data_IF_087878943534
#
_entry.id   IF_087878943534
#
_cell.length_a   1.000
_cell.length_b   1.000
_cell.length_c   1.000
_cell.angle_alpha   90.00
_cell.angle_beta   90.00
_cell.angle_gamma   90.00
#
_symmetry.space_group_name_H-M   'P 1'
#
loop_
_entity.id
_entity.type
_entity.pdbx_description
1 polymer ?
#
# COMPACT_ATOMS: atom_id res chain seq x y z
N UNK A 1 19.17 21.83 -11.45
CA UNK A 1 18.57 22.12 -10.28
C UNK A 1 16.92 22.84 -10.39
N UNK A 2 15.73 21.61 -11.02
CA UNK A 2 14.22 21.93 -10.98
C UNK A 2 13.74 20.76 -11.03
N UNK A 3 14.17 20.21 -9.61
CA UNK A 3 13.04 19.55 -8.58
C UNK A 3 12.96 19.92 -7.27
N UNK A 4 13.68 21.13 -6.67
CA UNK A 4 13.44 21.50 -5.48
C UNK A 4 11.92 22.37 -5.61
N UNK A 5 11.73 23.10 -7.01
CA UNK A 5 9.98 23.67 -6.56
C UNK A 5 8.63 23.21 -7.17
N UNK A 6 9.02 22.10 -7.48
CA UNK A 6 8.15 20.71 -7.40
C UNK A 6 7.61 20.60 -6.04
N UNK A 7 8.49 20.01 -4.65
CA UNK A 7 8.25 19.62 -3.69
C UNK A 7 7.93 21.13 -2.45
N UNK A 8 8.33 22.23 -3.08
CA UNK A 8 8.05 23.36 -2.35
C UNK A 8 6.93 23.63 -1.78
N UNK A 9 5.48 23.04 -2.14
CA UNK A 9 4.20 23.69 -1.55
C UNK A 9 3.88 22.21 -0.72
N UNK A 10 4.48 21.03 -0.40
CA UNK A 10 4.78 20.04 0.48
C UNK A 10 5.30 20.47 1.86
N UNK A 11 6.38 21.41 1.65
CA UNK A 11 7.39 21.05 2.37
C UNK A 11 6.51 21.59 4.19
N UNK A 12 5.94 22.15 4.09
CA UNK A 12 4.77 22.38 5.35
C UNK A 12 4.02 21.49 5.53
N UNK A 13 3.71 20.32 5.34
CA UNK A 13 3.27 19.36 5.31
C UNK A 13 4.06 17.83 5.71
N UNK A 14 5.16 17.98 4.80
CA UNK A 14 6.56 17.19 5.96
C UNK A 14 7.16 17.66 7.11
N UNK A 15 6.96 18.95 6.88
CA UNK A 15 7.39 20.13 8.68
C UNK A 15 6.29 19.87 9.50
N UNK A 16 5.18 18.98 9.41
CA UNK A 16 4.35 18.75 10.74
C UNK A 16 4.19 17.14 10.67
N UNK A 17 4.20 16.31 9.54
CA UNK A 17 4.24 15.29 10.04
C UNK A 17 5.74 14.49 10.95
N UNK A 18 6.66 15.65 11.07
CA UNK A 18 7.25 15.45 11.68
C UNK A 18 7.82 16.87 13.05
N UNK A 19 6.99 17.10 13.87
CA UNK A 19 6.93 18.17 15.08
C UNK A 19 8.19 18.09 15.42
N UNK A 20 9.36 17.09 15.37
CA UNK A 20 10.23 17.73 16.26
C UNK A 20 11.97 17.50 15.87
N UNK A 21 12.59 18.10 14.62
CA UNK A 21 13.60 18.88 14.06
C UNK A 21 13.25 19.92 13.99
N UNK A 22 13.29 21.17 15.53
CA UNK A 22 13.26 22.12 14.92
C UNK A 22 13.99 22.53 16.43
N UNK A 23 14.50 21.30 17.28
CA UNK A 23 15.25 21.56 18.26
C UNK A 23 16.98 20.74 18.63
N UNK A 24 17.50 20.88 17.87
CA UNK A 24 19.04 20.22 17.83
C UNK A 24 19.99 21.56 17.65
N UNK A 25 20.26 22.03 19.25
CA UNK A 25 21.45 23.39 18.89
C UNK A 25 22.69 22.81 18.30
N UNK A 26 23.44 23.02 17.81
CA UNK A 26 24.85 23.38 17.47
C UNK A 26 25.89 22.28 17.80
N UNK A 27 25.79 21.79 16.33
CA UNK A 27 27.12 21.37 16.32
C UNK A 27 28.00 22.33 15.84
N UNK A 28 29.01 23.04 17.05
CA UNK A 28 30.21 23.89 16.18
C UNK A 28 30.42 24.96 17.08
N UNK A 29 31.42 24.07 18.02
CA UNK A 29 32.50 24.89 18.89
C UNK A 29 33.24 24.03 19.84
N UNK A 30 33.90 23.17 19.08
CA UNK A 30 34.80 22.48 20.83
C UNK A 30 36.35 23.50 20.60
N UNK A 31 35.92 24.38 21.79
CA UNK A 31 37.14 24.28 22.71
C UNK A 31 36.85 25.63 23.56
N UNK A 32 37.54 25.67 24.96
CA UNK A 32 37.78 26.43 25.73
C UNK A 32 36.66 25.70 27.31
N UNK A 33 37.40 24.80 27.85
CA UNK A 33 36.64 24.55 29.66
C UNK A 33 37.36 26.12 30.27
N UNK A 34 36.52 26.67 31.26
CA UNK A 34 37.45 26.88 32.47
C UNK A 34 36.32 26.04 33.47
N UNK A 35 36.81 25.57 33.96
CA UNK A 35 36.85 25.11 35.67
C UNK A 35 36.09 25.47 36.71
N UNK A 36 34.73 24.99 37.11
CA UNK A 36 33.60 25.20 37.85
C UNK A 36 35.03 25.25 39.51
N UNK A 37 34.05 26.61 40.69
CA UNK A 37 34.06 26.68 41.67
C UNK A 37 32.68 26.17 42.28
N UNK A 38 32.60 24.97 43.22
CA UNK A 38 31.35 24.32 44.09
C UNK A 38 30.21 25.57 45.03
N UNK A 39 29.27 25.65 45.05
CA UNK A 39 28.73 26.54 45.79
C UNK A 39 27.31 25.56 46.36
N UNK A 40 26.50 25.63 47.33
CA UNK A 40 26.11 24.95 48.00
C UNK A 40 24.77 25.94 48.20
N UNK A 41 23.42 25.38 47.49
CA UNK A 41 22.45 25.83 48.29
C UNK A 41 20.78 26.32 47.39
N UNK A 42 20.10 25.37 46.60
CA UNK A 42 19.09 26.58 45.92
C UNK A 42 17.87 25.13 46.41
N UNK A 43 17.16 25.33 46.77
CA UNK A 43 15.28 24.86 47.28
C UNK A 43 14.97 24.35 45.95
N UNK A 44 14.03 23.49 46.08
CA UNK A 44 13.26 22.54 45.06
C UNK A 44 12.59 22.90 43.75
N UNK A 45 13.17 22.34 42.83
CA UNK A 45 12.41 22.60 41.67
C UNK A 45 11.05 22.07 41.50
N UNK A 46 9.92 22.69 41.28
CA UNK A 46 8.55 22.28 40.83
C UNK A 46 8.95 21.10 39.52
N UNK A 47 8.00 20.13 39.81
CA UNK A 47 8.29 19.27 38.69
C UNK A 47 7.72 19.57 37.35
N UNK A 48 9.00 18.86 36.80
CA UNK A 48 8.61 18.61 35.33
C UNK A 48 7.26 18.11 34.84
N UNK A 49 6.29 19.02 33.96
CA UNK A 49 5.11 17.86 34.04
C UNK A 49 5.47 16.49 33.38
N UNK A 50 4.87 15.85 33.98
CA UNK A 50 4.28 14.01 33.82
C UNK A 50 3.81 13.84 32.43
N UNK A 51 4.28 14.42 31.59
CA UNK A 51 3.09 14.56 30.26
C UNK A 51 4.35 13.38 29.03
N UNK A 52 5.24 12.69 29.67
CA UNK A 52 5.86 11.42 28.48
C UNK A 52 5.54 9.98 29.36
N UNK A 53 4.71 10.15 30.44
CA UNK A 53 4.58 8.50 30.74
C UNK A 53 3.08 7.76 30.20
N UNK A 54 3.03 7.66 28.99
CA UNK A 54 1.87 7.50 28.62
C UNK A 54 1.86 7.03 27.51
N UNK A 55 2.86 7.14 26.18
CA UNK A 55 3.43 6.55 25.07
C UNK A 55 3.62 5.15 25.07
N UNK A 56 2.77 3.82 24.74
CA UNK A 56 3.27 2.57 24.69
C UNK A 56 4.20 2.51 23.82
N UNK A 57 5.29 1.58 24.74
CA UNK A 57 6.60 1.31 23.99
C UNK A 57 6.32 0.83 22.27
N UNK A 58 4.84 0.67 22.31
CA UNK A 58 4.98 -0.07 20.90
C UNK A 58 4.28 1.36 19.78
N UNK A 59 4.03 1.86 20.54
CA UNK A 59 3.51 3.28 19.77
C UNK A 59 5.08 4.22 19.19
N UNK A 60 5.91 4.22 20.18
CA UNK A 60 7.26 4.44 19.86
C UNK A 60 7.91 3.66 18.75
N UNK A 61 7.95 2.26 18.92
CA UNK A 61 8.64 1.72 17.95
C UNK A 61 7.96 1.65 16.08
N UNK A 62 6.72 1.68 16.40
CA UNK A 62 6.15 1.95 15.30
C UNK A 62 5.95 3.48 14.16
N UNK A 63 6.30 4.59 15.44
CA UNK A 63 6.40 5.47 14.77
C UNK A 63 8.23 5.65 14.33
N UNK A 64 8.94 5.10 14.96
CA UNK A 64 10.09 5.26 15.03
C UNK A 64 10.50 4.20 13.83
N UNK A 65 10.28 3.44 13.36
CA UNK A 65 9.76 2.90 12.48
C UNK A 65 9.20 3.54 10.88
N UNK A 66 8.49 3.78 11.41
CA UNK A 66 7.61 4.87 9.86
C UNK A 66 8.79 6.20 9.84
N UNK A 67 9.17 6.53 10.56
CA UNK A 67 9.97 7.57 10.25
C UNK A 67 11.68 7.10 9.64
N UNK A 68 12.46 6.11 9.77
CA UNK A 68 13.60 5.10 9.25
C UNK A 68 12.76 4.96 7.91
N UNK A 69 11.26 4.18 7.73
CA UNK A 69 11.30 3.99 6.38
C UNK A 69 10.89 5.37 5.59
N UNK A 70 10.40 6.87 5.94
CA UNK A 70 10.78 7.57 5.39
C UNK A 70 11.47 8.23 4.78
N UNK A 71 12.31 8.13 5.81
CA UNK A 71 14.04 8.76 5.72
C UNK A 71 15.04 7.50 4.27
N UNK A 72 14.52 6.10 4.63
CA UNK A 72 15.07 5.58 3.32
C UNK A 72 14.22 6.05 2.27
N UNK A 73 12.94 6.19 2.22
CA UNK A 73 11.93 6.12 0.94
C UNK A 73 12.59 7.44 0.19
N UNK A 74 12.53 9.12 1.23
CA UNK A 74 13.48 9.90 0.57
C UNK A 74 14.45 9.77 -0.10
N UNK A 75 15.17 8.81 0.37
CA UNK A 75 17.50 8.64 -0.21
C UNK A 75 16.70 7.65 -1.77
N UNK A 76 15.35 6.86 -1.59
CA UNK A 76 15.70 6.44 -2.79
C UNK A 76 14.51 6.84 -3.48
N UNK A 77 13.69 8.20 -3.52
CA UNK A 77 12.97 8.99 -4.08
C UNK A 77 13.22 8.70 -5.71
N UNK A 78 14.62 9.66 -5.85
CA UNK A 78 15.03 10.09 -6.76
C UNK A 78 15.04 8.37 -7.61
N UNK A 79 15.39 7.42 -7.55
CA UNK A 79 15.18 6.08 -8.27
C UNK A 79 14.32 5.76 -8.62
N UNK A 80 12.84 6.22 -8.27
CA UNK A 80 11.06 5.96 -8.51
C UNK A 80 10.79 6.82 -9.32
N UNK A 81 11.50 8.27 -9.65
CA UNK A 81 10.86 9.01 -10.60
C UNK A 81 10.65 8.61 -11.96
N UNK A 82 11.16 7.66 -12.49
CA UNK A 82 11.06 7.45 -14.01
C UNK A 82 10.29 6.39 -13.89
N UNK A 83 9.51 6.18 -14.88
CA UNK A 83 8.55 4.56 -14.94
C UNK A 83 9.70 3.66 -15.50
N UNK A 84 8.97 2.54 -14.85
CA UNK A 84 9.48 1.36 -15.25
C UNK A 84 9.82 1.14 -16.51
N UNK A 85 11.06 0.90 -17.08
CA UNK A 85 11.04 0.32 -18.91
C UNK A 85 10.79 -0.76 -18.72
N UNK A 86 9.25 -0.71 -19.76
CA UNK A 86 8.61 -1.91 -19.99
C UNK A 86 9.81 -2.51 -20.42
N UNK A 87 9.59 -3.70 -19.78
CA UNK A 87 10.31 -5.35 -20.59
C UNK A 87 9.61 -5.71 -21.81
N UNK A 88 10.06 -5.53 -22.85
CA UNK A 88 9.45 -6.05 -23.84
C UNK A 88 9.80 -7.74 -23.44
N UNK A 89 8.34 -7.79 -23.56
CA UNK A 89 8.20 -9.58 -23.02
C UNK A 89 9.07 -10.16 -24.00
N UNK A 90 10.45 -11.37 -23.57
CA UNK A 90 11.28 -11.82 -24.39
C UNK A 90 10.72 -12.81 -25.02
N UNK A 91 10.73 -12.62 -26.61
CA UNK A 91 9.77 -13.56 -27.19
C UNK A 91 10.14 -15.20 -26.93
N UNK A 92 8.79 -15.78 -26.51
CA UNK A 92 8.70 -16.78 -26.06
C UNK A 92 9.57 -17.88 -27.28
N UNK A 93 11.17 -18.29 -26.57
CA UNK A 93 11.56 -19.49 -27.74
C UNK A 93 10.87 -20.32 -28.12
N UNK A 94 10.67 -20.60 -29.71
CA UNK A 94 9.43 -21.90 -30.38
C UNK A 94 10.20 -23.03 -28.97
N UNK A 95 9.26 -23.50 -28.12
CA UNK A 95 9.35 -24.53 -27.92
C UNK A 95 9.93 -25.68 -28.71
N UNK A 96 11.02 -26.19 -28.56
CA UNK A 96 11.57 -27.00 -29.51
C UNK A 96 10.89 -28.20 -29.61
N UNK A 97 9.73 -28.81 -30.08
CA UNK A 97 8.45 -29.75 -30.07
C UNK A 97 9.20 -31.17 -30.24
N UNK A 98 10.12 -32.18 -29.09
CA UNK A 98 10.76 -33.13 -28.94
C UNK A 98 11.02 -33.45 -27.93
N UNK A 99 11.34 -32.43 -26.77
CA UNK A 99 11.70 -32.95 -25.13
C UNK A 99 10.38 -32.85 -24.24
N UNK A 100 10.04 -34.17 -24.30
CA UNK A 100 8.41 -34.18 -23.48
C UNK A 100 9.39 -34.76 -22.14
N UNK A 101 9.65 -34.24 -21.22
CA UNK A 101 10.23 -34.52 -19.55
C UNK A 101 9.11 -34.66 -19.01
N UNK A 102 8.44 -35.96 -19.02
CA UNK A 102 6.86 -36.51 -17.93
C UNK A 102 6.88 -35.94 -16.89
N UNK A 103 7.88 -35.53 -16.35
CA UNK A 103 7.83 -34.79 -14.35
C UNK A 103 6.91 -33.27 -13.96
N UNK A 104 7.00 -32.45 -15.61
CA UNK A 104 6.82 -31.13 -14.87
C UNK A 104 5.42 -31.20 -15.52
N UNK A 105 4.06 -31.25 -14.53
CA UNK A 105 3.17 -30.80 -14.31
C UNK A 105 2.66 -29.75 -15.10
N UNK A 106 1.98 -29.15 -15.51
CA UNK A 106 1.67 -27.76 -16.13
C UNK A 106 1.26 -27.02 -14.89
N UNK A 107 2.07 -26.13 -14.25
CA UNK A 107 2.03 -25.41 -13.21
C UNK A 107 1.20 -23.98 -13.96
N UNK A 108 -0.07 -23.45 -14.29
CA UNK A 108 0.27 -22.61 -14.94
C UNK A 108 1.01 -21.29 -14.19
N UNK A 109 1.19 -20.41 -15.56
CA UNK A 109 2.22 -19.60 -14.66
C UNK A 109 2.15 -18.37 -13.69
N UNK A 110 2.39 -17.87 -12.70
CA UNK A 110 1.65 -16.79 -12.07
C UNK A 110 1.10 -15.93 -12.85
N UNK A 111 0.17 -14.64 -12.08
CA UNK A 111 -0.80 -13.94 -13.15
C UNK A 111 0.35 -12.22 -13.11
N UNK A 112 0.74 -11.82 -13.84
CA UNK A 112 1.06 -10.41 -13.07
C UNK A 112 0.96 -9.58 -11.93
N UNK A 113 1.66 -9.20 -11.52
CA UNK A 113 1.35 -8.27 -9.88
C UNK A 113 1.58 -7.23 -10.57
N UNK A 114 0.53 -6.10 -10.37
CA UNK A 114 0.51 -4.69 -10.74
C UNK A 114 0.77 -4.37 -9.16
N UNK A 115 1.58 -2.88 -8.88
CA UNK A 115 1.84 -2.02 -7.54
C UNK A 115 1.54 -0.64 -8.21
N UNK A 116 0.31 -0.09 -7.08
CA UNK A 116 0.05 1.40 -7.29
C UNK A 116 0.29 2.13 -5.77
N UNK A 117 1.26 2.92 -5.69
CA UNK A 117 2.08 3.68 -4.69
C UNK A 117 1.23 4.65 -4.34
N UNK A 118 0.73 5.33 -3.32
CA UNK A 118 0.08 6.18 -1.99
C UNK A 118 0.33 7.24 -2.85
N UNK A 119 -0.38 8.66 -1.70
CA UNK A 119 0.02 10.09 -2.27
C UNK A 119 1.00 10.11 -2.13
N UNK A 120 1.92 11.45 -2.99
CA UNK A 120 3.04 11.70 -3.11
C UNK A 120 4.45 10.71 -3.66
N UNK A 121 3.89 9.52 -3.42
CA UNK A 121 4.93 8.06 -3.44
C UNK A 121 5.44 8.07 -4.68
N UNK A 122 6.39 7.27 -5.30
CA UNK A 122 5.97 6.22 -6.11
C UNK A 122 7.06 4.86 -5.84
N UNK A 123 7.28 3.81 -7.34
CA UNK A 123 7.37 2.96 -6.75
C UNK A 123 8.45 2.38 -5.74
N UNK A 124 9.38 3.24 -5.53
CA UNK A 124 10.63 3.06 -4.48
C UNK A 124 9.87 2.33 -3.13
N UNK A 125 8.63 3.01 -2.94
CA UNK A 125 8.19 2.22 -1.48
C UNK A 125 7.76 0.77 -1.66
N UNK A 126 8.01 0.48 -3.02
CA UNK A 126 7.57 -1.38 -3.05
C UNK A 126 8.68 -2.21 -3.59
N UNK A 127 10.04 -1.93 -3.25
CA UNK A 127 11.19 -2.02 -3.46
C UNK A 127 11.26 -3.43 -2.81
N UNK A 128 11.09 -3.37 -1.50
CA UNK A 128 10.99 -4.55 -0.18
C UNK A 128 10.07 -5.96 -0.66
N UNK A 129 8.84 -5.43 -1.06
CA UNK A 129 7.89 -6.58 -1.25
C UNK A 129 7.70 -6.88 -3.23
N UNK A 130 8.28 -6.39 -3.85
CA UNK A 130 9.23 -6.83 -5.28
C UNK A 130 10.47 -7.39 -5.27
N UNK A 131 11.22 -7.97 -3.99
CA UNK A 131 12.17 -8.29 -3.97
C UNK A 131 11.51 -9.50 -3.12
N UNK A 132 10.66 -9.36 -2.21
CA UNK A 132 9.89 -10.64 -1.03
C UNK A 132 9.05 -11.15 -2.53
N UNK A 133 8.20 -10.92 -3.39
CA UNK A 133 8.03 -11.25 -4.33
C UNK A 133 8.71 -12.47 -5.43
N UNK A 134 9.84 -11.59 -5.79
CA UNK A 134 10.54 -12.79 -6.87
C UNK A 134 11.12 -13.58 -6.40
N UNK A 135 11.54 -13.29 -4.77
CA UNK A 135 12.25 -14.36 -3.94
C UNK A 135 11.47 -16.13 -3.77
N UNK A 136 10.15 -15.42 -4.19
CA UNK A 136 9.03 -16.52 -4.19
C UNK A 136 8.36 -17.24 -5.59
N UNK A 137 9.04 -16.86 -6.10
CA UNK A 137 8.91 -17.14 -7.63
C UNK A 137 7.63 -16.16 -8.22
N UNK A 138 7.30 -14.74 -7.90
CA UNK A 138 6.80 -13.52 -8.89
C UNK A 138 7.73 -12.95 -9.33
N UNK A 139 8.01 -13.17 -10.78
CA UNK A 139 8.83 -12.42 -11.12
C UNK A 139 7.96 -11.47 -12.55
N UNK A 140 6.92 -11.36 -12.00
CA UNK A 140 5.73 -10.51 -13.13
C UNK A 140 5.30 -9.61 -12.60
N UNK A 141 6.71 -8.25 -12.07
CA UNK A 141 5.58 -7.48 -10.69
C UNK A 141 6.01 -6.77 -11.78
N UNK A 142 5.63 -5.23 -11.96
CA UNK A 142 5.12 -4.01 -12.14
C UNK A 142 4.41 -3.18 -11.52
N UNK A 143 5.22 -1.78 -11.03
CA UNK A 143 5.00 -0.87 -10.66
C UNK A 143 4.57 0.27 -11.49
N UNK A 144 3.40 0.74 -11.27
CA UNK A 144 2.86 1.86 -12.17
C UNK A 144 3.03 3.01 -11.28
N UNK A 145 3.82 4.23 -11.66
CA UNK A 145 3.84 5.82 -11.24
C UNK A 145 2.30 6.73 -11.99
N UNK A 146 1.52 7.19 -11.09
CA UNK A 146 0.80 8.03 -11.61
C UNK A 146 1.26 9.44 -11.48
N UNK A 147 0.88 10.15 -12.91
CA UNK A 147 1.69 11.57 -12.35
C UNK A 147 1.29 12.63 -11.43
N UNK A 148 1.96 13.01 -10.47
CA UNK A 148 1.82 13.89 -9.40
C UNK A 148 0.57 14.99 -9.50
N UNK A 149 0.65 15.50 -10.82
CA UNK A 149 -0.33 16.42 -11.52
C UNK A 149 -1.68 15.62 -11.47
N UNK A 150 -2.00 14.36 -11.46
CA UNK A 150 -3.04 13.74 -11.40
C UNK A 150 -4.25 13.90 -10.34
N UNK A 151 -5.03 14.88 -10.65
CA UNK A 151 -5.47 15.51 -9.72
C UNK A 151 -6.84 15.00 -9.14
N UNK A 152 -6.96 14.05 -9.73
CA UNK A 152 -8.80 13.08 -10.07
C UNK A 152 -8.70 11.90 -10.49
N UNK A 153 -9.04 11.15 -9.08
CA UNK A 153 -8.89 9.90 -8.61
C UNK A 153 -9.57 8.57 -9.62
N UNK A 154 -10.60 9.42 -10.37
CA UNK A 154 -11.22 8.62 -11.50
C UNK A 154 -10.43 8.60 -12.83
N UNK A 155 -10.11 9.51 -13.35
CA UNK A 155 -8.64 9.50 -14.37
C UNK A 155 -7.73 8.75 -13.66
N UNK A 156 -7.17 9.00 -12.51
CA UNK A 156 -6.16 7.80 -12.31
C UNK A 156 -6.94 5.93 -12.23
N UNK A 157 -7.97 5.75 -12.11
CA UNK A 157 -8.41 4.63 -12.04
C UNK A 157 -8.63 4.60 -13.67
N UNK A 158 -9.13 5.60 -14.82
CA UNK A 158 -9.26 4.75 -16.06
C UNK A 158 -7.71 4.87 -16.96
N UNK A 159 -6.86 5.79 -16.02
CA UNK A 159 -4.89 5.07 -16.81
C UNK A 159 -4.66 3.58 -16.27
N UNK A 160 -4.92 3.81 -14.71
CA UNK A 160 -4.92 2.21 -14.52
C UNK A 160 -5.47 1.11 -15.64
N UNK A 161 -6.58 1.45 -15.64
CA UNK A 161 -7.71 0.56 -17.09
C UNK A 161 -6.76 0.24 -18.30
N UNK A 162 -6.09 1.34 -18.41
CA UNK A 162 -5.47 1.54 -20.08
C UNK A 162 -3.75 0.76 -19.82
N UNK A 163 -3.27 0.60 -18.60
CA UNK A 163 -2.29 0.02 -18.38
C UNK A 163 -2.31 -1.55 -18.18
N UNK A 164 -3.46 -1.59 -17.64
CA UNK A 164 -3.79 -3.53 -17.01
C UNK A 164 -4.20 -4.12 -18.70
N UNK A 165 -4.91 -3.38 -19.35
CA UNK A 165 -4.81 -3.62 -20.87
C UNK A 165 -3.36 -4.27 -21.66
N UNK A 166 -2.69 -2.94 -21.50
CA UNK A 166 -1.16 -3.10 -22.45
C UNK A 166 -1.03 -4.47 -21.68
N UNK A 167 -1.05 -4.82 -19.95
CA UNK A 167 0.00 -5.24 -19.39
C UNK A 167 -0.91 -6.75 -20.12
N UNK A 168 -1.69 -7.04 -20.18
CA UNK A 168 -2.90 -8.86 -20.44
C UNK A 168 -1.79 -8.73 -22.16
N UNK A 169 -2.42 -7.92 -22.82
CA UNK A 169 -1.80 -8.10 -24.14
C UNK A 169 -0.43 -8.06 -23.90
N UNK A 170 0.57 -7.99 -23.76
CA UNK A 170 2.19 -7.90 -23.86
C UNK A 170 2.56 -9.30 -22.58
N UNK A 171 1.43 -9.78 -21.91
CA UNK A 171 1.78 -11.21 -21.30
C UNK A 171 0.76 -12.19 -21.71
N UNK A 172 -0.04 -11.81 -22.59
CA UNK A 172 -0.63 -13.21 -22.71
C UNK A 172 -2.07 -13.51 -21.75
N UNK A 173 -1.73 -12.64 -20.25
CA UNK A 173 -2.69 -13.10 -18.98
C UNK A 173 -3.92 -12.32 -19.13
N UNK A 174 -4.76 -13.54 -18.92
CA UNK A 174 -6.42 -12.35 -19.31
C UNK A 174 -6.63 -11.67 -18.00
N UNK A 175 -6.17 -12.01 -17.15
CA UNK A 175 -6.31 -11.05 -15.30
C UNK A 175 -4.79 -10.87 -15.00
N UNK A 176 -5.07 -9.74 -13.99
CA UNK A 176 -3.69 -9.33 -13.16
C UNK A 176 -4.16 -9.66 -11.76
N UNK A 177 -3.16 -9.48 -10.87
CA UNK A 177 -3.09 -9.15 -9.60
C UNK A 177 -2.79 -7.76 -9.36
N UNK A 178 -3.65 -6.77 -8.27
CA UNK A 178 -3.06 -5.98 -7.91
C UNK A 178 -2.76 -5.69 -6.69
N UNK A 179 -1.81 -4.77 -5.99
CA UNK A 179 -1.51 -3.99 -4.54
C UNK A 179 -1.64 -2.88 -4.96
N UNK A 180 -2.38 -2.12 -4.12
CA UNK A 180 -2.59 -0.79 -3.75
C UNK A 180 -1.83 -0.41 -2.52
N UNK A 181 -1.33 0.65 -2.20
CA UNK A 181 -1.24 1.13 -1.14
C UNK A 181 -1.94 2.91 -0.85
N UNK A 182 -2.58 2.98 0.18
CA UNK A 182 -3.10 4.06 0.75
C UNK A 182 -3.76 4.77 -0.90
N UNK A 183 -3.77 5.58 -1.30
CA UNK A 183 -4.46 6.14 -2.35
C UNK A 183 -4.39 5.24 -3.35
N UNK A 184 -3.74 4.29 -3.86
CA UNK A 184 -3.07 3.37 -5.29
C UNK A 184 -4.30 2.46 -5.35
N UNK A 185 -4.95 2.06 -3.59
CA UNK A 185 -5.91 1.24 -3.34
C UNK A 185 -7.02 1.74 -3.45
N UNK A 186 -7.02 2.70 -3.41
CA UNK A 186 -8.63 3.58 -3.92
C UNK A 186 -9.07 3.82 -5.32
N UNK A 187 -8.09 4.40 -6.20
CA UNK A 187 -7.83 3.89 -7.70
C UNK A 187 -8.14 2.57 -8.15
N UNK A 188 -7.60 1.44 -7.35
CA UNK A 188 -7.45 -0.25 -8.15
C UNK A 188 -8.75 -0.06 -7.67
N UNK A 189 -9.81 -0.04 -6.60
CA UNK A 189 -11.01 0.09 -6.13
C UNK A 189 -11.82 0.33 -6.91
N UNK A 190 -11.57 1.50 -6.96
CA UNK A 190 -12.56 2.46 -8.37
C UNK A 190 -12.86 1.63 -9.59
N UNK A 191 -11.24 1.37 -10.41
CA UNK A 191 -11.61 0.96 -11.49
C UNK A 191 -11.97 -0.73 -11.23
N UNK A 192 -12.16 -1.41 -10.20
CA UNK A 192 -12.33 -2.68 -10.23
C UNK A 192 -13.95 -2.69 -10.19
N UNK A 193 -14.60 -1.73 -9.43
CA UNK A 193 -15.70 -1.38 -8.75
C UNK A 193 -16.94 -0.57 -9.67
N UNK A 194 -16.52 0.42 -10.07
CA UNK A 194 -16.78 1.23 -11.00
C UNK A 194 -16.91 1.48 -12.49
N UNK A 195 -15.73 0.97 -13.29
CA UNK A 195 -14.89 0.90 -14.50
C UNK A 195 -14.84 -0.24 -15.19
N UNK A 196 -15.78 -1.51 -14.67
CA UNK A 196 -15.54 -2.50 -15.38
C UNK A 196 -13.99 -3.19 -14.92
N UNK A 197 -13.47 -3.00 -14.34
CA UNK A 197 -12.03 -3.61 -13.68
C UNK A 197 -12.09 -5.06 -13.14
N UNK A 198 -13.30 -5.87 -12.72
CA UNK A 198 -13.36 -6.96 -12.27
C UNK A 198 -13.20 -8.12 -13.30
N UNK A 199 -13.07 -7.92 -14.28
CA UNK A 199 -13.13 -8.61 -15.64
C UNK A 199 -11.98 -8.70 -15.33
N UNK A 200 -10.99 -7.81 -15.48
CA UNK A 200 -9.28 -7.92 -15.64
C UNK A 200 -8.57 -8.04 -14.28
N UNK A 201 -9.18 -7.80 -12.81
CA UNK A 201 -8.35 -7.97 -11.78
C UNK A 201 -9.24 -9.32 -10.77
N UNK A 202 -8.70 -10.31 -10.85
CA UNK A 202 -8.63 -11.67 -10.01
C UNK A 202 -8.78 -10.76 -8.35
N UNK A 203 -7.81 -10.67 -7.76
CA UNK A 203 -7.33 -10.59 -6.46
C UNK A 203 -6.68 -8.75 -6.62
N UNK A 204 -7.51 -8.18 -5.76
CA UNK A 204 -7.33 -6.58 -5.23
C UNK A 204 -6.68 -6.45 -3.72
N UNK A 205 -5.18 -6.70 -3.34
CA UNK A 205 -4.78 -5.99 -1.90
C UNK A 205 -4.70 -4.86 -1.76
N UNK A 206 -5.36 -4.24 -0.62
CA UNK A 206 -5.28 -3.16 -0.28
C UNK A 206 -4.27 -2.95 1.28
N UNK A 207 -3.55 -1.66 1.23
CA UNK A 207 -3.03 -1.58 2.55
C UNK A 207 -3.20 0.03 2.94
N UNK A 208 -3.62 0.03 4.08
CA UNK A 208 -4.21 1.20 4.80
C UNK A 208 -4.94 2.10 3.53
N UNK A 209 -5.71 1.52 2.94
CA UNK A 209 -6.42 2.05 1.95
C UNK A 209 -7.98 2.95 2.61
N UNK A 210 -7.83 4.26 2.34
CA UNK A 210 -9.06 4.66 3.37
C UNK A 210 -10.70 4.65 2.22
N UNK A 211 -11.31 3.51 2.34
CA UNK A 211 -12.04 2.91 1.73
C UNK A 211 -13.60 3.91 1.60
N UNK A 212 -13.79 4.13 3.27
CA UNK A 212 -14.63 5.19 3.72
C UNK A 212 -14.55 6.48 3.60
N UNK A 213 -13.21 6.32 3.29
CA UNK A 213 -12.45 7.94 3.58
C UNK A 213 -11.92 7.90 4.49
N UNK A 214 -11.31 8.91 4.83
CA UNK A 214 -10.74 9.63 6.18
C UNK A 214 -10.02 10.96 6.75
N UNK A 215 -10.04 10.89 8.22
CA UNK A 215 -9.96 12.53 8.39
C UNK A 215 -8.64 12.97 8.46
N UNK A 216 -8.06 13.45 7.23
CA UNK A 216 -6.81 14.30 7.56
C UNK A 216 -7.11 15.78 7.46
N UNK A 217 -5.71 16.26 8.21
CA UNK A 217 -5.57 17.41 8.86
C UNK A 217 -6.21 18.27 7.41
N UNK A 218 -6.28 19.54 8.80
CA UNK A 218 -7.37 20.76 8.09
C UNK A 218 -6.26 21.46 6.50
N UNK A 219 -5.26 21.45 6.59
CA UNK A 219 -4.69 21.99 5.63
C UNK A 219 -4.31 21.06 4.64
N UNK A 220 -4.06 19.73 4.79
CA UNK A 220 -4.51 18.81 3.49
C UNK A 220 -5.39 19.17 2.64
N UNK A 221 -6.77 19.74 2.89
CA UNK A 221 -7.52 20.15 1.97
C UNK A 221 -7.45 20.92 0.77
N UNK A 222 -6.10 21.80 0.62
CA UNK A 222 -5.66 22.23 -0.52
C UNK A 222 -5.72 21.14 -1.41
N UNK A 223 -5.50 20.05 -1.72
CA UNK A 223 -5.17 19.82 -2.82
C UNK A 223 -6.16 18.55 -3.25
N UNK A 224 -6.66 18.86 -4.37
CA UNK A 224 -7.62 18.27 -5.04
C UNK A 224 -8.45 16.52 -4.50
N UNK A 225 -7.29 16.16 -4.87
CA UNK A 225 -7.20 14.03 -3.97
C UNK A 225 -7.35 14.18 -2.91
N UNK A 226 -6.91 14.85 -2.00
CA UNK A 226 -7.16 14.51 -0.45
C UNK A 226 -8.97 15.14 -0.44
N UNK A 227 -9.16 16.17 -1.04
CA UNK A 227 -10.34 15.93 -0.80
C UNK A 227 -11.68 14.78 -1.43
N UNK A 228 -11.52 14.39 -2.23
CA UNK A 228 -11.34 13.14 -2.71
C UNK A 228 -11.58 11.70 -1.29
N UNK A 229 -10.60 12.06 -0.99
CA UNK A 229 -10.54 11.12 0.16
C UNK A 229 -11.48 11.23 1.36
N UNK A 230 -12.64 11.97 1.68
CA UNK A 230 -12.73 12.64 2.76
C UNK A 230 -14.07 11.45 2.87
N UNK A 231 -14.28 11.08 3.64
CA UNK A 231 -15.69 10.72 4.21
C UNK A 231 -16.94 12.13 3.20
N UNK A 232 -17.96 11.32 2.68
CA UNK A 232 -19.23 11.61 2.52
C UNK A 232 -18.73 12.64 0.84
N UNK A 233 -17.13 12.24 0.27
CA UNK A 233 -16.91 12.81 -1.04
C UNK A 233 -17.70 12.17 -2.01
N UNK A 234 -17.89 12.72 -3.07
CA UNK A 234 -18.47 12.02 -3.90
C UNK A 234 -17.98 10.80 -4.70
N UNK A 235 -16.75 10.87 -4.42
CA UNK A 235 -15.63 9.98 -5.17
C UNK A 235 -16.33 8.42 -3.90
N UNK A 236 -16.41 8.56 -2.59
CA UNK A 236 -16.63 7.66 -1.29
C UNK A 236 -17.93 7.67 -1.48
N UNK A 237 -18.89 8.32 -1.77
CA UNK A 237 -20.31 7.75 -2.30
C UNK A 237 -20.30 7.19 -3.36
N UNK A 238 -19.79 7.32 -4.24
CA UNK A 238 -20.10 6.20 -5.54
C UNK A 238 -19.45 4.97 -5.21
N UNK A 239 -18.47 4.59 -4.56
CA UNK A 239 -17.82 3.49 -3.98
C UNK A 239 -18.66 3.00 -2.77
N UNK A 240 -19.49 3.60 -2.31
CA UNK A 240 -20.35 2.63 -1.35
C UNK A 240 -21.97 2.29 -2.10
N UNK A 241 -22.07 2.94 -3.04
CA UNK A 241 -23.25 2.12 -4.08
C UNK A 241 -23.08 0.63 -4.62
N UNK A 242 -24.64 -0.01 -4.69
CA UNK A 242 -24.32 -1.16 -5.27
C UNK A 242 -23.38 -1.43 -6.71
N UNK A 243 -22.67 -2.61 -6.51
CA UNK A 243 -21.43 -2.64 -7.20
C UNK A 243 -22.05 -4.35 -7.44
N UNK A 244 -23.20 -5.09 -7.72
CA UNK A 244 -23.15 -6.11 -8.11
C UNK A 244 -22.79 -6.92 -9.35
N UNK A 245 -22.29 -8.49 -8.46
CA UNK A 245 -21.65 -9.16 -9.98
C UNK A 245 -20.10 -8.94 -9.87
N UNK A 246 -19.52 -7.91 -8.71
CA UNK A 246 -17.93 -7.78 -8.71
C UNK A 246 -17.68 -9.19 -7.97
N UNK A 247 -16.56 -9.92 -8.72
CA UNK A 247 -16.28 -11.38 -8.91
C UNK A 247 -14.33 -10.99 -8.11
N UNK A 248 -13.66 -9.88 -8.53
CA UNK A 248 -12.18 -9.36 -7.59
C UNK A 248 -12.34 -9.96 -6.44
N UNK A 249 -11.48 -10.72 -5.77
CA UNK A 249 -11.67 -10.85 -4.16
C UNK A 249 -10.91 -9.34 -3.63
N UNK A 250 -11.65 -9.10 -2.97
CA UNK A 250 -10.54 -7.73 -1.92
C UNK A 250 -10.31 -8.52 -0.62
N UNK A 251 -8.67 -8.26 -0.53
CA UNK A 251 -7.98 -8.84 0.96
C UNK A 251 -7.42 -6.68 1.15
N UNK A 252 -8.11 -6.79 2.55
CA UNK A 252 -7.72 -5.57 3.22
C UNK A 252 -7.03 -5.53 4.08
N UNK A 253 -5.59 -5.24 4.31
CA UNK A 253 -4.42 -5.32 5.38
C UNK A 253 -4.86 -3.78 5.94
N UNK A 254 -5.54 -3.49 7.35
CA UNK A 254 -5.66 -2.28 8.15
C UNK A 254 -4.26 -2.31 9.57
N UNK A 255 -4.66 -1.45 9.68
CA UNK A 255 -3.46 -1.45 11.00
C UNK A 255 -3.97 -0.91 12.30
N UNK A 256 -3.67 -1.13 13.66
CA UNK A 256 -4.20 -0.24 14.88
C UNK A 256 -3.11 0.95 14.96
N UNK A 257 -1.89 0.97 14.79
CA UNK A 257 -1.17 2.28 14.68
C UNK A 257 -1.31 2.79 13.17
N UNK A 258 -1.95 2.89 12.15
CA UNK A 258 -2.25 3.42 11.28
C UNK A 258 -2.79 4.63 11.58
N UNK A 259 -2.18 6.44 12.11
CA UNK A 259 -2.52 7.28 12.21
C UNK A 259 -3.01 8.11 11.17
N UNK A 260 -3.30 7.76 9.79
CA UNK A 260 -3.42 8.63 8.70
C UNK A 260 -5.11 7.96 8.59
N UNK A 261 -5.24 7.07 9.56
CA UNK A 261 -7.12 6.78 9.14
C UNK A 261 -7.76 7.11 10.29
N UNK A 262 -8.78 7.68 10.32
CA UNK A 262 -9.48 8.10 11.22
C UNK A 262 -11.07 8.36 10.96
N UNK A 263 -11.96 7.25 11.57
CA UNK A 263 -11.37 6.22 12.17
C UNK A 263 -10.48 5.29 11.66
N UNK A 264 -9.67 3.99 12.42
CA UNK A 264 -8.96 3.62 11.73
C UNK A 264 -9.58 2.19 10.84
N UNK A 265 -10.84 1.63 10.91
CA UNK A 265 -11.54 0.78 10.44
C UNK A 265 -12.27 1.20 8.78
N UNK A 266 -11.75 2.45 8.66
CA UNK A 266 -12.14 3.30 7.28
C UNK A 266 -11.13 2.20 6.25
N UNK A 267 -10.39 1.89 6.74
CA UNK A 267 -9.04 1.05 6.16
C UNK A 267 -9.93 -0.17 5.74
N UNK A 268 -10.75 -0.85 6.32
CA UNK A 268 -11.72 -1.98 5.94
C UNK A 268 -13.11 -1.81 4.66
N UNK A 269 -12.56 -2.80 4.02
CA UNK A 269 -13.90 -2.72 3.09
C UNK A 269 -15.14 -3.20 3.62
N UNK A 270 -15.78 -2.48 3.73
CA UNK A 270 -17.53 -2.62 4.15
C UNK A 270 -18.14 -2.43 2.92
N UNK A 271 -18.99 -3.58 1.84
CA UNK A 271 -19.43 -3.78 1.21
C UNK A 271 -20.07 -5.03 1.17
N UNK A 272 -21.68 -5.26 1.30
CA UNK A 272 -22.23 -6.01 0.51
C UNK A 272 -21.92 -7.32 -0.72
N UNK A 273 -22.21 -5.77 -2.10
CA UNK A 273 -21.79 -6.79 -2.75
C UNK A 273 -20.52 -7.36 -3.17
N UNK A 274 -19.10 -6.96 -2.05
CA UNK A 274 -17.92 -7.46 -2.56
C UNK A 274 -17.65 -8.59 -1.42
N UNK A 275 -16.41 -9.44 -2.18
CA UNK A 275 -15.83 -10.59 -1.77
C UNK A 275 -14.75 -10.03 -1.02
N UNK A 276 -14.64 -9.46 0.36
CA UNK A 276 -13.70 -9.07 1.28
C UNK A 276 -13.08 -10.11 2.34
N UNK A 277 -11.97 -10.12 2.00
CA UNK A 277 -11.02 -10.68 3.62
C UNK A 277 -10.30 -9.40 4.35
N UNK A 278 -11.32 -8.41 5.45
CA UNK A 278 -10.36 -7.61 6.20
C UNK A 278 -8.88 -8.15 7.17
N UNK A 279 -7.77 -8.20 7.08
CA UNK A 279 -6.93 -8.68 7.72
C UNK A 279 -6.05 -7.65 8.33
N UNK A 280 -6.32 -7.69 9.66
CA UNK A 280 -5.82 -6.67 10.78
C UNK A 280 -4.40 -7.48 11.13
N UNK A 281 -3.61 -6.61 10.79
CA UNK A 281 -1.81 -5.90 10.95
C UNK A 281 -1.40 -5.43 12.54
N UNK A 282 -0.69 -5.75 13.45
CA UNK A 282 -0.64 -4.83 14.77
C UNK A 282 0.79 -4.33 14.95
N UNK A 283 0.74 -2.83 15.40
CA UNK A 283 2.08 -2.78 15.70
C UNK A 283 2.50 -1.92 14.66
N UNK A 284 2.34 -1.71 13.07
CA UNK A 284 2.82 -1.44 12.18
C UNK A 284 2.01 0.20 11.50
N UNK A 285 3.11 1.48 11.14
CA UNK A 285 2.82 2.13 11.08
C UNK A 285 1.86 2.24 9.55
N UNK A 286 1.12 3.63 9.22
CA UNK A 286 0.99 3.80 7.48
C UNK A 286 2.13 3.24 6.72
N UNK A 287 3.20 3.85 6.67
CA UNK A 287 4.33 3.76 5.81
C UNK A 287 5.31 2.74 5.76
N UNK A 288 4.58 1.84 6.59
CA UNK A 288 5.35 0.46 7.44
C UNK A 288 4.52 -0.43 6.84
N UNK A 289 3.53 -0.51 6.27
CA UNK A 289 2.73 -1.87 5.65
C UNK A 289 3.14 -2.20 4.45
N UNK A 290 3.70 -1.39 2.78
CA UNK A 290 4.11 -1.81 1.89
C UNK A 290 5.25 -2.76 1.97
N UNK A 291 6.21 -1.95 3.42
CA UNK A 291 7.47 -2.63 3.83
C UNK A 291 7.58 -4.02 4.44
N UNK A 292 6.96 -3.97 5.47
CA UNK A 292 7.07 -5.00 6.73
C UNK A 292 6.95 -6.69 6.44
N UNK A 293 7.87 -7.19 6.50
CA UNK A 293 8.04 -8.64 6.17
C UNK A 293 6.51 -9.71 6.14
N UNK A 294 6.26 -9.17 7.68
CA UNK A 294 4.92 -10.29 7.89
C UNK A 294 3.59 -9.96 6.97
N UNK A 295 3.50 -8.27 6.87
CA UNK A 295 2.54 -7.89 5.52
C UNK A 295 2.77 -8.25 4.31
N UNK A 296 4.16 -8.46 3.71
CA UNK A 296 4.56 -9.27 2.04
C UNK A 296 4.20 -10.76 1.90
N UNK A 297 4.13 -11.19 3.53
CA UNK A 297 3.91 -12.43 3.80
C UNK A 297 2.38 -12.48 3.31
N UNK A 298 1.49 -11.85 4.06
CA UNK A 298 0.25 -12.18 4.41
C UNK A 298 -0.50 -12.05 2.59
N UNK A 299 0.55 -10.80 2.09
CA UNK A 299 -0.09 -10.23 0.57
C UNK A 299 0.55 -11.55 -0.39
N UNK A 300 1.48 -12.64 -0.16
CA UNK A 300 1.20 -13.94 -0.78
C UNK A 300 0.23 -14.56 -0.52
N UNK A 301 0.24 -15.15 0.31
CA UNK A 301 -1.25 -15.61 0.70
C UNK A 301 -2.06 -15.20 0.25
N UNK A 302 -2.49 -13.86 0.59
CA UNK A 302 -3.53 -13.42 -0.50
C UNK A 302 -3.36 -13.50 -2.43
N UNK A 303 -2.53 -14.06 -2.23
CA UNK A 303 -2.51 -14.26 -3.72
C UNK A 303 -2.15 -15.01 -4.26
N UNK A 304 -1.77 -16.31 -3.83
CA UNK A 304 -1.99 -17.52 -3.80
C UNK A 304 -3.23 -18.43 -3.57
N UNK A 305 -3.43 -18.05 -2.56
CA UNK A 305 -5.38 -18.58 -2.13
C UNK A 305 -6.34 -18.48 -3.41
N UNK A 306 -6.04 -17.17 -3.96
CA UNK A 306 -6.82 -16.96 -5.32
C UNK A 306 -6.53 -17.93 -6.52
N UNK A 307 -5.80 -18.54 -6.46
CA UNK A 307 -5.43 -19.62 -7.40
C UNK A 307 -5.71 -21.00 -6.93
N UNK A 308 -5.76 -21.56 -5.94
CA UNK A 308 -6.47 -22.96 -5.72
C UNK A 308 -7.86 -22.79 -5.63
N UNK A 309 -8.59 -21.32 -5.19
CA UNK A 309 -9.84 -21.74 -5.25
C UNK A 309 -10.30 -21.81 -6.67
N UNK A 310 -9.55 -21.20 -7.62
CA UNK A 310 -10.20 -21.46 -9.30
C UNK A 310 -9.38 -22.42 -10.07
N UNK A 311 -8.68 -23.13 -9.41
CA UNK A 311 -7.99 -24.69 -9.72
C UNK A 311 -9.15 -25.75 -9.05
N UNK A 312 -9.75 -25.65 -8.08
CA UNK A 312 -10.83 -26.76 -7.89
C UNK A 312 -12.32 -26.16 -8.18
N UNK A 313 -12.47 -24.89 -9.01
CA UNK A 313 -14.15 -24.60 -9.18
C UNK A 313 -13.84 -25.41 -10.88
N UNK A 314 -12.35 -25.07 -11.73
CA UNK A 314 -12.82 -25.89 -12.92
C UNK A 314 -12.88 -26.74 -12.92
N UNK A 315 -12.15 -28.01 -11.52
CA UNK A 315 -12.60 -29.10 -11.57
C UNK A 315 -13.92 -29.81 -11.28
N UNK A 316 -14.22 -29.18 -9.98
CA UNK A 316 -16.12 -29.54 -9.54
C UNK A 316 -17.23 -29.29 -10.66
N UNK A 317 -16.95 -28.38 -11.77
CA UNK A 317 -17.93 -27.87 -12.78
C UNK A 317 -18.33 -29.60 -13.02
N UNK A 318 -18.68 -30.37 -12.86
CA UNK A 318 -19.40 -31.86 -12.49
C UNK A 318 -19.92 -32.39 -11.57
N UNK A 319 -20.42 -31.58 -10.87
CA UNK A 319 -21.51 -32.09 -9.74
C UNK A 319 -22.42 -30.87 -9.24
N UNK A 320 -23.35 -30.75 -9.08
CA UNK A 320 -24.29 -29.98 -8.46
C UNK A 320 -24.18 -30.59 -7.22
N UNK A 321 -24.44 -29.71 -5.72
CA UNK A 321 -24.52 -29.62 -4.63
C UNK A 321 -24.07 -28.77 -3.85
N UNK A 322 -25.11 -28.09 -3.53
CA UNK A 322 -25.49 -27.05 -2.69
C UNK A 322 -24.80 -27.01 -0.86
N UNK A 323 -24.11 -25.88 -1.10
CA UNK A 323 -22.92 -25.48 0.55
C UNK A 323 -23.77 -23.90 0.58
N UNK A 324 -23.85 -24.14 2.15
CA UNK A 324 -24.83 -23.45 3.02
C UNK A 324 -23.05 -22.26 3.39
N UNK A 325 -22.92 -20.81 3.74
CA UNK A 325 -22.00 -20.15 4.42
C UNK A 325 -21.47 -20.85 5.88
N UNK A 326 -20.00 -21.00 5.94
CA UNK A 326 -19.18 -20.76 7.06
C UNK A 326 -18.68 -19.62 7.31
N UNK A 327 -18.65 -18.77 7.92
CA UNK A 327 -17.92 -17.59 8.32
C UNK A 327 -16.67 -18.08 9.06
N UNK A 328 -15.54 -17.92 8.22
CA UNK A 328 -14.28 -17.65 8.56
C UNK A 328 -13.13 -16.69 9.40
N UNK A 329 -12.85 -17.30 10.71
CA UNK A 329 -12.53 -16.29 11.26
C UNK A 329 -10.95 -15.83 10.88
N UNK A 330 -10.93 -14.31 11.25
CA UNK A 330 -10.12 -13.41 10.52
C UNK A 330 -8.36 -13.88 11.31
N UNK A 331 -7.88 -13.91 9.93
CA UNK A 331 -5.88 -14.10 9.98
C UNK A 331 -5.57 -12.45 10.69
N UNK A 332 -5.24 -13.18 12.18
CA UNK A 332 -4.04 -11.76 12.41
C UNK A 332 -2.90 -12.16 11.92
N UNK A 333 -1.92 -11.44 11.66
CA UNK A 333 -0.67 -11.41 11.33
C UNK A 333 0.01 -10.65 12.23
N UNK A 334 0.52 -11.01 12.99
CA UNK A 334 1.72 -10.80 14.28
C UNK A 334 2.99 -10.54 13.49
#
# INVERSE_FOLDING_TARGET
MKVTRALQPFLPLCQRLLPDMRTLPGILNLSSFPTLPNLPGLPGLPGLPSRLAGLSLTLLKATALDLAILAGHLLLYPSGIAQERRATARPALPRVAGAEDPALLPTKAPLPVVLLHGFIDNRSVFVLLRRSLAQHGRHRVESLNYSPLTCDIRTAAELLGRHIEEICERTGSSQVDVVGHSLGGLIARYYVQRLGGDGRVRTLVTLGTPHSGTRVAPLANAHPIVRQMRPGSALIEELSRPAPGCRTQFVSFWSDLDHLMDPLETACVDHPDLLVQNVRVTGIGHLALPVHPAVATGIRQALDTARTGASAGARTGGRAGTRTGTQTDGLTVA
#
